data_IF_401785841353
#
_entry.id   IF_401785841353
#
_cell.length_a   1.000
_cell.length_b   1.000
_cell.length_c   1.000
_cell.angle_alpha   90.00
_cell.angle_beta   90.00
_cell.angle_gamma   90.00
#
_symmetry.space_group_name_H-M   'P 1'
#
loop_
_entity.id
_entity.type
_entity.pdbx_description
1 polymer ?
#
# COMPACT_ATOMS: atom_id res chain seq x y z
N UNK A 1 9.96 5.57 4.57
CA UNK A 1 10.21 5.68 2.93
C UNK A 1 10.91 7.00 3.44
N UNK A 2 11.52 7.27 2.03
CA UNK A 2 12.55 8.67 2.10
C UNK A 2 12.44 9.23 0.47
N UNK A 3 11.99 10.37 0.65
CA UNK A 3 12.36 10.51 -0.96
C UNK A 3 13.14 11.74 -1.25
N UNK A 4 14.47 11.40 -2.35
CA UNK A 4 15.67 12.23 -2.92
C UNK A 4 15.13 13.12 -4.14
N UNK A 5 15.22 14.76 -3.55
CA UNK A 5 15.32 15.30 -4.80
C UNK A 5 16.54 15.37 -5.51
N UNK A 6 17.37 15.45 -4.98
CA UNK A 6 18.66 15.73 -5.95
C UNK A 6 19.21 14.57 -6.72
N UNK A 7 19.29 13.43 -6.18
CA UNK A 7 19.05 12.18 -6.66
C UNK A 7 18.19 11.39 -7.59
N UNK A 8 16.79 12.24 -7.69
CA UNK A 8 15.65 11.37 -8.14
C UNK A 8 15.09 9.96 -7.85
N UNK A 9 14.82 10.16 -6.81
CA UNK A 9 14.66 8.63 -6.13
C UNK A 9 14.02 8.72 -4.62
N UNK A 10 13.23 7.44 -4.46
CA UNK A 10 12.32 7.48 -3.24
C UNK A 10 12.65 6.46 -3.21
N UNK A 11 13.62 5.80 -1.66
CA UNK A 11 13.54 4.90 -1.30
C UNK A 11 12.32 4.25 0.04
N UNK A 12 12.44 2.70 -0.24
CA UNK A 12 10.61 2.47 0.80
C UNK A 12 11.80 0.86 1.19
N UNK A 13 11.22 1.25 2.60
CA UNK A 13 11.14 -0.02 3.64
C UNK A 13 9.82 -0.22 3.74
N UNK A 14 9.06 -1.37 3.59
CA UNK A 14 7.86 -1.56 3.83
C UNK A 14 8.13 -3.13 4.53
N UNK A 15 7.60 -3.61 5.64
CA UNK A 15 7.67 -4.56 6.26
C UNK A 15 5.95 -4.64 6.82
N UNK A 16 5.42 -6.17 6.41
CA UNK A 16 3.79 -6.43 6.94
C UNK A 16 4.07 -7.90 7.90
N UNK A 17 3.23 -8.12 8.20
CA UNK A 17 2.94 -9.55 8.93
C UNK A 17 1.51 -9.98 8.75
N UNK A 18 0.95 -11.14 8.45
CA UNK A 18 -0.27 -11.56 8.36
C UNK A 18 -0.71 -11.39 7.04
N UNK A 19 -0.40 -11.10 6.12
CA UNK A 19 -0.73 -11.29 5.10
C UNK A 19 -0.94 -12.40 4.40
N UNK A 20 -1.79 -12.84 3.02
CA UNK A 20 -1.93 -13.95 2.39
C UNK A 20 -0.91 -14.79 2.15
N UNK A 21 -0.60 -16.02 2.49
CA UNK A 21 0.66 -16.46 2.32
C UNK A 21 1.11 -16.68 1.10
N UNK A 22 2.28 -16.61 0.53
CA UNK A 22 2.98 -17.35 -0.69
C UNK A 22 2.45 -16.73 -2.45
N UNK A 23 1.05 -15.70 -2.05
CA UNK A 23 0.56 -14.64 -2.94
C UNK A 23 1.05 -13.30 -3.04
N UNK A 24 1.24 -12.93 -4.40
CA UNK A 24 1.62 -11.65 -4.40
C UNK A 24 0.51 -10.57 -4.10
N UNK A 25 0.80 -9.56 -3.32
CA UNK A 25 0.37 -8.41 -2.58
C UNK A 25 0.83 -6.84 -3.71
N UNK A 26 -0.35 -6.96 -4.45
CA UNK A 26 -0.07 -5.47 -5.04
C UNK A 26 -0.07 -4.33 -4.09
N UNK A 27 0.49 -3.51 -3.88
CA UNK A 27 1.10 -2.54 -3.15
C UNK A 27 1.33 -0.91 -3.79
N UNK A 28 0.59 0.37 -3.49
CA UNK A 28 0.48 1.70 -3.98
C UNK A 28 0.85 2.45 -3.21
N UNK A 29 1.19 3.77 -3.78
CA UNK A 29 0.61 5.17 -2.88
C UNK A 29 -0.19 5.35 -4.13
N UNK A 30 -1.55 6.10 -3.08
CA UNK A 30 -2.78 6.36 -3.86
C UNK A 30 -2.72 8.03 -3.12
N UNK A 31 -3.42 8.78 -4.13
CA UNK A 31 -3.86 9.88 -3.49
C UNK A 31 -4.55 11.11 -4.81
N UNK A 32 -4.62 12.14 -4.19
CA UNK A 32 -5.47 13.15 -5.83
C UNK A 32 -4.15 14.12 -5.70
N UNK A 33 -4.62 14.41 -7.39
CA UNK A 33 -3.76 15.27 -8.23
C UNK A 33 -3.87 16.90 -7.23
N UNK A 34 -4.75 17.35 -6.42
CA UNK A 34 -5.35 18.71 -6.23
C UNK A 34 -5.53 18.89 -5.06
N UNK A 35 -4.38 18.54 -4.07
CA UNK A 35 -3.93 18.52 -2.59
C UNK A 35 -4.97 18.36 -1.68
N UNK A 36 -6.23 17.15 -2.20
CA UNK A 36 -7.33 17.16 -1.45
C UNK A 36 -6.57 15.63 -0.43
N UNK A 37 -6.06 15.10 0.85
CA UNK A 37 -5.74 14.34 1.28
C UNK A 37 -6.08 13.07 1.56
N UNK A 38 -5.52 11.95 1.25
CA UNK A 38 -6.16 10.68 1.25
C UNK A 38 -7.27 10.26 2.63
N UNK A 39 -8.53 10.00 2.32
CA UNK A 39 -8.66 9.54 3.89
C UNK A 39 -8.57 7.58 3.94
N UNK A 40 -8.25 7.34 4.97
CA UNK A 40 -8.41 6.07 5.17
C UNK A 40 -9.90 5.39 5.02
N UNK A 41 -10.49 4.10 4.22
CA UNK A 41 -11.80 4.31 4.17
C UNK A 41 -12.12 3.68 5.94
N UNK A 42 -13.63 3.24 5.86
CA UNK A 42 -13.81 3.06 6.87
C UNK A 42 -15.10 2.22 6.34
N UNK A 43 -16.43 1.88 7.83
CA UNK A 43 -17.15 0.42 7.29
C UNK A 43 -17.99 1.74 6.93
N UNK A 44 -18.46 2.88 6.25
CA UNK A 44 -19.40 3.69 6.47
C UNK A 44 -19.78 3.65 4.25
N UNK A 45 -18.28 3.01 4.07
CA UNK A 45 -18.13 2.72 3.05
C UNK A 45 -18.33 1.48 2.30
N UNK A 46 -18.83 0.76 2.90
CA UNK A 46 -19.46 -0.67 3.14
C UNK A 46 -21.18 -0.67 2.63
N UNK A 47 -21.03 -0.61 1.47
CA UNK A 47 -22.63 -0.08 1.29
C UNK A 47 -23.74 -1.31 0.99
N UNK A 48 -23.16 -2.58 1.13
CA UNK A 48 -23.92 -3.73 0.48
C UNK A 48 -23.77 -4.67 2.01
N UNK A 49 -22.66 -4.07 2.82
CA UNK A 49 -22.86 -5.01 3.87
C UNK A 49 -22.28 -6.03 4.30
N UNK A 50 -21.24 -6.31 3.10
CA UNK A 50 -20.36 -7.77 3.56
C UNK A 50 -19.25 -7.55 4.09
N UNK A 51 -18.80 -6.57 4.88
CA UNK A 51 -17.82 -6.48 6.23
C UNK A 51 -16.34 -5.67 5.20
N UNK A 52 -16.61 -5.52 3.92
CA UNK A 52 -15.35 -5.08 3.23
C UNK A 52 -15.33 -3.79 2.40
N UNK A 53 -14.66 -3.22 2.68
CA UNK A 53 -14.48 -1.61 1.67
C UNK A 53 -13.76 -2.24 0.84
N UNK A 54 -13.63 -2.71 -0.13
CA UNK A 54 -13.58 -3.10 -1.62
C UNK A 54 -12.79 -2.01 -2.44
N UNK A 55 -12.32 -2.05 -3.32
CA UNK A 55 -11.33 -0.93 -4.17
C UNK A 55 -12.08 0.04 -4.73
N UNK A 56 -12.75 -0.14 -5.43
CA UNK A 56 -14.01 0.52 -5.96
C UNK A 56 -14.80 1.82 -4.89
N UNK A 57 -15.22 1.35 -3.85
CA UNK A 57 -16.03 1.30 -2.75
C UNK A 57 -15.15 2.75 -2.01
N UNK A 58 -13.69 2.69 -1.84
CA UNK A 58 -12.95 3.59 -0.90
C UNK A 58 -12.47 4.40 -1.89
N UNK A 59 -12.07 4.38 -3.45
CA UNK A 59 -11.73 5.37 -4.21
C UNK A 59 -11.94 6.85 -4.29
N UNK A 60 -13.41 7.04 -3.86
CA UNK A 60 -13.75 8.24 -3.70
C UNK A 60 -13.05 8.66 -2.65
N UNK A 61 -12.61 7.89 -1.50
CA UNK A 61 -11.65 8.65 -0.13
C UNK A 61 -10.13 8.53 -0.08
N UNK A 62 -10.28 7.45 -0.65
CA UNK A 62 -8.25 7.19 -1.17
C UNK A 62 -7.75 7.79 -2.35
N UNK A 63 -8.26 8.08 -3.42
CA UNK A 63 -8.06 8.10 -4.75
C UNK A 63 -7.21 7.38 -5.64
N UNK A 64 -6.80 7.54 -6.80
CA UNK A 64 -6.34 7.01 -7.77
C UNK A 64 -4.98 6.67 -7.19
N UNK A 65 -4.36 4.92 -7.83
CA UNK A 65 -2.92 4.58 -7.50
C UNK A 65 -2.39 5.77 -8.51
N UNK A 66 -1.45 6.72 -7.53
CA UNK A 66 -0.77 7.53 -8.45
C UNK A 66 1.34 6.68 -8.47
N UNK A 67 1.39 5.56 -7.93
CA UNK A 67 2.74 4.92 -7.74
C UNK A 67 2.45 3.21 -7.03
N UNK A 68 3.02 2.58 -7.90
CA UNK A 68 3.16 0.99 -7.65
C UNK A 68 4.56 0.50 -7.04
N UNK A 69 4.12 0.13 -5.74
CA UNK A 69 5.56 -0.69 -5.18
C UNK A 69 6.18 -1.77 -5.29
N UNK A 70 6.61 -1.80 -7.17
CA UNK A 70 7.28 -3.04 -7.35
C UNK A 70 8.84 -3.40 -6.89
N UNK A 71 8.64 -4.65 -7.00
CA UNK A 71 9.79 -5.72 -6.21
C UNK A 71 10.70 -5.64 -7.47
N UNK A 72 10.49 -5.35 -8.60
CA UNK A 72 12.08 -5.23 -9.49
C UNK A 72 12.08 -3.97 -9.65
N UNK A 73 11.84 -3.10 -9.16
CA UNK A 73 12.02 -1.36 -9.09
C UNK A 73 11.37 -0.33 -10.50
N UNK A 74 10.54 -0.90 -11.11
CA UNK A 74 10.00 -0.08 -12.03
C UNK A 74 8.89 0.68 -11.87
N UNK A 75 9.29 1.64 -12.53
CA UNK A 75 8.84 3.16 -12.38
C UNK A 75 7.26 2.67 -13.31
N UNK A 76 6.03 2.82 -12.31
CA UNK A 76 4.55 2.58 -13.17
C UNK A 76 3.34 2.94 -11.75
N UNK A 77 2.43 2.88 -12.77
CA UNK A 77 1.07 3.66 -11.79
C UNK A 77 0.06 2.26 -11.72
N UNK A 78 0.45 1.15 -12.62
CA UNK A 78 -0.52 -0.32 -12.52
C UNK A 78 -1.20 -0.49 -11.31
N UNK A 79 -2.69 -0.80 -11.20
CA UNK A 79 -3.19 -1.17 -9.77
C UNK A 79 -3.18 -2.49 -9.84
N UNK A 80 -2.48 -3.46 -10.85
CA UNK A 80 -2.96 -5.41 -10.33
C UNK A 80 -1.56 -5.85 -11.27
N UNK A 81 -1.14 -5.56 -12.34
CA UNK A 81 -0.50 -6.04 -13.23
C UNK A 81 0.92 -5.46 -13.28
N UNK A 82 1.67 -5.52 -12.47
CA UNK A 82 3.30 -5.35 -12.48
C UNK A 82 3.75 -6.36 -11.38
N UNK A 83 4.97 -6.61 -10.62
CA UNK A 83 5.80 -7.08 -10.48
C UNK A 83 5.89 -6.87 -8.49
N UNK A 84 4.93 -7.10 -8.15
CA UNK A 84 4.61 -6.77 -6.63
C UNK A 84 5.77 -7.39 -6.18
N UNK A 85 5.53 -7.43 -4.46
CA UNK A 85 6.24 -8.04 -3.63
C UNK A 85 5.12 -9.14 -3.09
N UNK A 86 5.71 -10.39 -3.15
CA UNK A 86 5.01 -11.52 -2.57
C UNK A 86 5.76 -12.05 -0.69
N UNK A 87 4.77 -11.84 -0.15
CA UNK A 87 4.36 -13.02 0.69
C UNK A 87 5.04 -14.06 1.43
N UNK A 88 5.90 -14.33 2.09
CA UNK A 88 6.46 -15.84 2.29
C UNK A 88 5.17 -16.62 2.61
N UNK A 89 5.62 -17.81 3.31
CA UNK A 89 5.15 -18.73 3.34
C UNK A 89 4.56 -18.62 5.16
N UNK A 90 5.01 -17.72 6.06
CA UNK A 90 4.32 -17.73 7.26
C UNK A 90 3.62 -16.14 6.94
N UNK A 91 3.25 -15.31 5.61
CA UNK A 91 2.63 -14.74 5.16
C UNK A 91 3.14 -13.22 5.93
N UNK A 92 4.69 -13.17 6.16
CA UNK A 92 5.39 -11.97 5.87
C UNK A 92 5.63 -11.35 4.62
N UNK A 93 5.88 -9.80 4.67
CA UNK A 93 6.45 -9.39 3.28
C UNK A 93 7.08 -8.33 3.85
N UNK A 94 8.47 -8.70 3.30
CA UNK A 94 9.42 -7.31 3.62
C UNK A 94 9.67 -6.59 2.28
N UNK A 95 9.78 -6.02 1.65
CA UNK A 95 9.79 -4.44 0.52
C UNK A 95 11.09 -3.76 1.15
N UNK A 96 12.24 -4.31 0.68
CA UNK A 96 13.85 -2.60 0.61
C UNK A 96 13.71 -2.42 -0.69
N UNK A 97 13.52 -1.17 -1.31
CA UNK A 97 13.68 -0.82 -2.81
C UNK A 97 14.03 0.40 -3.06
N UNK A 98 14.62 0.71 -3.74
CA UNK A 98 15.20 2.44 -4.54
C UNK A 98 14.34 2.51 -5.90
N UNK A 99 13.60 3.25 -6.19
CA UNK A 99 13.06 3.57 -7.24
C UNK A 99 14.09 4.81 -7.95
N UNK A 100 14.15 4.22 -8.86
CA UNK A 100 14.89 5.52 -9.71
C UNK A 100 14.62 6.07 -10.85
N UNK A 101 14.13 7.71 -10.65
CA UNK A 101 13.34 8.14 -12.19
C UNK A 101 14.27 8.59 -12.96
N UNK A 102 14.10 8.18 -14.09
CA UNK A 102 14.35 9.08 -15.54
C UNK A 102 13.48 9.97 -15.36
N UNK A 103 13.95 11.04 -15.67
CA UNK A 103 13.21 12.44 -15.53
C UNK A 103 13.46 13.02 -17.09
N UNK A 104 14.54 12.69 -17.59
CA UNK A 104 13.87 12.37 -19.77
C UNK A 104 13.02 11.90 -20.41
N UNK A 105 12.47 10.92 -19.38
CA UNK A 105 11.43 10.11 -19.38
C UNK A 105 10.17 11.47 -18.87
N UNK A 106 9.06 11.70 -19.98
CA UNK A 106 8.26 12.44 -19.48
C UNK A 106 7.12 12.19 -18.55
N UNK A 107 6.86 10.72 -18.51
CA UNK A 107 6.18 9.78 -17.58
C UNK A 107 6.45 9.55 -16.24
N UNK A 108 7.90 9.26 -16.35
CA UNK A 108 8.65 9.05 -14.68
C UNK A 108 8.58 10.49 -14.16
N UNK A 109 8.62 11.18 -15.12
CA UNK A 109 8.78 13.20 -14.56
C UNK A 109 7.40 13.51 -13.96
N UNK A 110 6.78 13.11 -14.55
CA UNK A 110 5.28 13.54 -13.98
C UNK A 110 5.29 12.68 -12.88
N UNK A 111 5.11 11.35 -13.28
CA UNK A 111 5.56 10.65 -11.36
C UNK A 111 6.11 11.10 -10.73
N UNK A 112 7.12 10.99 -10.39
CA UNK A 112 8.09 11.95 -9.69
C UNK A 112 7.68 13.44 -9.00
N UNK A 113 7.04 14.22 -10.04
CA UNK A 113 6.59 15.74 -9.43
C UNK A 113 5.66 15.45 -8.54
N UNK A 114 4.75 14.45 -9.01
CA UNK A 114 3.43 13.92 -8.17
C UNK A 114 4.14 13.69 -6.76
N UNK A 115 4.76 12.81 -6.63
CA UNK A 115 5.28 11.93 -5.66
C UNK A 115 6.32 13.86 -4.74
N UNK A 116 6.93 14.28 -5.45
CA UNK A 116 7.54 15.53 -5.11
C UNK A 116 7.06 16.78 -4.06
N UNK A 117 5.58 16.96 -5.03
CA UNK A 117 4.69 18.17 -4.25
C UNK A 117 3.77 17.55 -3.43
N UNK A 118 3.33 16.16 -3.66
CA UNK A 118 2.52 15.76 -2.42
C UNK A 118 2.44 14.46 -1.91
N UNK A 119 3.69 14.26 -1.56
CA UNK A 119 3.97 12.64 -1.12
C UNK A 119 3.40 12.52 0.80
N UNK A 120 2.94 13.87 1.62
CA UNK A 120 2.28 14.07 2.96
C UNK A 120 0.75 13.88 1.96
N UNK A 121 0.35 13.05 3.29
CA UNK A 121 -1.11 13.06 3.12
C UNK A 121 -1.81 12.17 2.12
N UNK A 122 -0.62 11.44 1.41
CA UNK A 122 -0.85 10.42 0.37
C UNK A 122 -1.33 9.21 1.30
N UNK A 123 -1.76 8.14 0.95
CA UNK A 123 -2.24 7.34 1.56
C UNK A 123 -1.33 5.74 0.70
N UNK A 124 -0.43 4.65 1.80
CA UNK A 124 -0.13 3.64 0.87
C UNK A 124 -1.41 2.40 1.48
N UNK A 125 -1.28 1.88 0.21
CA UNK A 125 -2.50 0.80 0.14
C UNK A 125 -1.93 -0.73 -0.39
N UNK A 126 -2.23 -1.83 0.69
CA UNK A 126 -2.41 -2.78 0.43
C UNK A 126 -3.21 -3.93 0.36
N UNK A 127 -3.41 -4.60 -1.31
CA UNK A 127 -4.11 -5.62 -1.63
C UNK A 127 -4.00 -7.09 -1.41
N UNK A 128 -4.80 -8.00 -1.46
CA UNK A 128 -4.20 -9.43 -1.50
C UNK A 128 -4.92 -9.98 -0.23
N UNK A 129 -6.47 -10.82 -0.22
CA UNK A 129 -7.12 -11.43 0.63
C UNK A 129 -7.64 -12.48 0.35
N UNK A 130 -7.60 -13.72 1.25
CA UNK A 130 -8.15 -14.80 1.18
C UNK A 130 -9.75 -14.80 1.70
N UNK A 131 -11.03 -14.66 0.89
CA UNK A 131 -11.82 -14.63 1.05
C UNK A 131 -12.62 -16.17 1.12
N UNK A 132 -13.78 -16.48 2.75
CA UNK A 132 -14.62 -17.68 2.15
C UNK A 132 -15.42 -17.41 1.38
N UNK A 133 -16.19 -19.07 0.92
CA UNK A 133 -17.36 -19.20 0.23
C UNK A 133 -18.26 -18.23 0.87
N UNK A 134 -19.52 -17.90 0.52
CA UNK A 134 -20.21 -17.27 0.47
C UNK A 134 -20.15 -15.99 1.52
N UNK A 135 -19.20 -15.09 1.56
CA UNK A 135 -18.79 -14.04 2.08
C UNK A 135 -19.18 -13.02 1.07
N UNK A 136 -19.82 -12.17 1.31
CA UNK A 136 -20.85 -11.37 0.34
C UNK A 136 -21.32 -12.28 -0.78
N UNK A 137 -22.32 -13.26 -0.41
CA UNK A 137 -23.10 -13.66 -1.34
C UNK A 137 -24.38 -12.63 -2.22
N UNK A 138 -24.52 -12.34 -3.15
CA UNK A 138 -25.38 -11.47 -4.06
C UNK A 138 -24.95 -9.94 -3.51
N UNK A 139 -23.32 -9.93 -3.11
CA UNK A 139 -22.89 -8.40 -3.85
C UNK A 139 -22.08 -8.46 -4.67
N UNK A 140 -22.10 -7.49 -5.63
CA UNK A 140 -21.40 -6.91 -7.19
C UNK A 140 -19.84 -7.55 -6.08
N UNK A 141 -19.18 -7.41 -7.40
CA UNK A 141 -17.32 -6.87 -7.33
C UNK A 141 -16.84 -7.94 -6.35
N UNK A 142 -15.51 -8.11 -5.92
CA UNK A 142 -14.33 -8.88 -5.71
C UNK A 142 -15.15 -9.96 -4.44
N UNK A 143 -15.94 -9.28 -3.41
CA UNK A 143 -16.09 -10.34 -2.49
C UNK A 143 -17.60 -10.60 -2.56
N UNK A 144 -18.33 -11.89 -3.31
CA UNK A 144 -19.40 -11.89 -4.42
C UNK A 144 -20.30 -13.18 -3.69
N UNK A 145 -19.46 -13.84 -2.71
CA UNK A 145 -19.68 -15.41 -2.10
C UNK A 145 -18.66 -16.45 -2.58
N UNK A 146 -17.81 -15.89 -3.75
CA UNK A 146 -17.17 -17.07 -4.45
C UNK A 146 -16.04 -16.95 -3.52
N UNK A 147 -15.12 -18.10 -3.04
CA UNK A 147 -14.34 -18.15 -2.26
C UNK A 147 -12.79 -17.98 -2.86
N UNK A 148 -11.52 -17.70 -2.17
CA UNK A 148 -10.60 -17.74 -3.21
C UNK A 148 -9.54 -16.48 -2.57
N UNK A 149 -8.46 -16.40 -3.36
CA UNK A 149 -7.54 -15.05 -3.34
C UNK A 149 -8.29 -14.12 -3.73
N UNK A 150 -8.40 -13.13 -3.55
CA UNK A 150 -8.91 -11.54 -3.81
C UNK A 150 -7.79 -10.46 -3.87
N UNK A 151 -6.97 -10.30 -5.34
CA UNK A 151 -5.84 -9.66 -5.91
C UNK A 151 -6.13 -8.39 -5.26
N UNK A 152 -6.99 -7.63 -5.81
CA UNK A 152 -7.56 -6.25 -5.66
C UNK A 152 -8.07 -5.76 -4.22
N UNK A 153 -8.58 -7.25 -3.66
CA UNK A 153 -9.54 -6.81 -1.95
C UNK A 153 -8.47 -5.88 -1.31
N UNK A 154 -8.38 -4.33 -0.65
CA UNK A 154 -7.67 -3.89 0.39
C UNK A 154 -7.20 -4.76 1.80
N UNK A 155 -6.23 -4.54 1.84
CA UNK A 155 -5.86 -5.81 3.23
C UNK A 155 -5.20 -4.71 4.21
N UNK A 156 -4.40 -3.87 4.05
CA UNK A 156 -3.76 -2.79 4.79
C UNK A 156 -3.85 -1.39 4.05
N UNK A 157 -4.16 -0.78 5.33
CA UNK A 157 -3.97 1.17 4.68
C UNK A 157 -3.13 1.70 5.84
N UNK A 158 -2.61 2.87 5.07
CA UNK A 158 -1.78 4.15 6.27
C UNK A 158 -1.37 5.43 5.04
N UNK A 159 -2.07 6.57 6.45
CA UNK A 159 -1.32 7.66 5.70
C UNK A 159 -0.08 7.92 5.85
N UNK A 160 1.12 8.20 4.69
CA UNK A 160 2.31 8.92 4.51
C UNK A 160 2.72 9.92 5.69
N UNK A 161 2.58 10.29 6.66
CA UNK A 161 2.96 11.69 7.85
C UNK A 161 4.44 11.75 7.69
N UNK A 162 4.82 13.00 7.47
CA UNK A 162 5.90 13.80 7.50
C UNK A 162 6.35 13.05 9.05
N UNK A 163 7.94 12.53 8.92
CA UNK A 163 8.68 11.73 10.00
C UNK A 163 9.72 13.66 10.50
N UNK A 164 8.92 13.99 11.73
CA UNK A 164 9.78 14.86 12.65
C UNK A 164 11.01 14.38 13.23
N UNK A 165 11.99 14.93 13.56
CA UNK A 165 12.79 14.57 14.01
C UNK A 165 12.79 13.76 15.38
N UNK A 166 11.56 13.98 16.56
CA UNK A 166 11.40 13.80 17.20
C UNK A 166 10.26 12.41 17.48
N UNK A 167 9.30 12.06 16.06
CA UNK A 167 9.09 11.35 15.89
C UNK A 167 9.53 10.16 15.54
N UNK A 168 10.42 10.31 14.62
CA UNK A 168 11.44 9.13 14.14
C UNK A 168 12.15 8.38 15.56
N UNK A 169 12.48 9.64 16.23
CA UNK A 169 12.74 8.75 17.84
C UNK A 169 12.03 7.90 18.27
N UNK A 170 10.72 8.09 18.06
CA UNK A 170 10.18 7.27 19.12
C UNK A 170 9.51 5.94 18.38
N UNK A 171 9.04 6.19 17.09
CA UNK A 171 8.72 5.03 15.87
C UNK A 171 10.37 4.05 16.29
N UNK A 172 11.21 4.50 16.11
CA UNK A 172 12.32 3.56 16.40
C UNK A 172 12.00 3.16 17.96
N UNK A 173 12.05 3.58 19.20
CA UNK A 173 11.86 3.31 19.93
C UNK A 173 10.98 1.69 20.10
N UNK A 174 9.55 1.96 19.79
CA UNK A 174 9.09 1.32 19.06
C UNK A 174 8.77 -0.23 18.73
N UNK A 175 9.83 0.53 17.45
CA UNK A 175 10.09 -0.64 16.29
C UNK A 175 11.31 -1.89 17.09
N UNK A 176 11.95 -1.18 18.02
CA UNK A 176 13.39 -2.05 19.00
C UNK A 176 12.40 -2.36 19.89
N UNK A 177 11.30 -1.94 20.80
CA UNK A 177 10.29 -2.48 21.55
C UNK A 177 10.26 -3.77 20.81
N UNK A 178 8.85 -3.67 19.84
CA UNK A 178 8.65 -4.36 18.76
C UNK A 178 9.08 -5.94 18.76
N UNK A 179 10.66 -5.91 18.42
CA UNK A 179 11.39 -6.56 17.78
C UNK A 179 12.55 -7.73 19.02
N UNK A 180 12.10 -6.39 20.44
CA UNK A 180 12.86 -6.93 21.58
C UNK A 180 11.79 -8.16 21.90
N UNK A 181 10.37 -7.87 21.69
CA UNK A 181 9.18 -8.88 21.67
C UNK A 181 8.97 -9.83 21.35
N UNK A 182 9.36 -9.93 20.51
CA UNK A 182 9.34 -10.81 19.32
C UNK A 182 10.77 -11.66 19.21
N UNK A 183 12.13 -11.19 19.70
CA UNK A 183 12.78 -12.03 20.15
C UNK A 183 13.04 -12.84 21.00
N UNK A 184 12.18 -12.37 22.33
CA UNK A 184 12.50 -12.91 23.54
C UNK A 184 10.61 -13.90 24.00
N UNK A 185 10.43 -13.61 22.68
CA UNK A 185 9.10 -14.64 22.40
C UNK A 185 9.20 -16.82 21.76
N UNK A 186 10.63 -16.57 21.21
CA UNK A 186 11.29 -17.72 21.13
C UNK A 186 12.13 -18.38 22.22
#
# INVERSE_FOLDING_TARGET
MTLNRADTSVAVDLAMTGLAPEEEHASHIRGFSNDVPSLLPNFRLDRDGDGFVEDQKGEAVVGPVTFGLTRDGSITNASLAADFPVADAAGNLHLRQTYDFDTADPVENELFGELVDRLTGREVQVHGLFVPATQGEGTPNEVNGVAGYKPGLPVANGILLPVSDADAARDLVAATQSLERAVASE
#
